data_IF_110767003548
#
_entry.id   IF_110767003548
#
_cell.length_a   1.000
_cell.length_b   1.000
_cell.length_c   1.000
_cell.angle_alpha   90.00
_cell.angle_beta   90.00
_cell.angle_gamma   90.00
#
_symmetry.space_group_name_H-M   'P 1'
#
loop_
_entity.id
_entity.type
_entity.pdbx_description
1 polymer ?
#
# COMPACT_ATOMS: atom_id res chain seq x y z
N UNK A 1 -23.42 -22.97 -34.07
CA UNK A 1 -23.26 -21.87 -33.47
C UNK A 1 -22.36 -20.81 -33.84
N UNK A 2 -22.67 -20.50 -35.15
CA UNK A 2 -22.06 -19.52 -35.98
C UNK A 2 -21.71 -18.22 -35.60
N UNK A 3 -22.86 -17.59 -34.92
CA UNK A 3 -22.56 -16.41 -34.16
C UNK A 3 -21.32 -16.42 -33.36
N UNK A 4 -20.96 -17.39 -32.91
CA UNK A 4 -20.03 -16.92 -31.40
C UNK A 4 -18.52 -17.13 -32.00
N UNK A 5 -18.53 -17.44 -33.43
CA UNK A 5 -17.39 -17.66 -34.55
C UNK A 5 -16.76 -16.12 -34.75
N UNK A 6 -17.91 -15.99 -35.30
CA UNK A 6 -17.83 -14.11 -35.87
C UNK A 6 -17.93 -13.32 -35.18
N UNK A 7 -18.02 -13.37 -33.21
CA UNK A 7 -18.27 -12.04 -32.49
C UNK A 7 -16.99 -11.97 -31.71
N UNK A 8 -16.11 -13.83 -31.66
CA UNK A 8 -15.40 -13.88 -30.60
C UNK A 8 -14.92 -12.63 -29.72
N UNK A 9 -14.08 -11.44 -30.86
CA UNK A 9 -13.51 -10.59 -30.07
C UNK A 9 -14.27 -10.00 -29.34
N UNK A 10 -15.48 -9.58 -28.93
CA UNK A 10 -16.76 -9.43 -27.76
C UNK A 10 -15.34 -9.63 -26.37
N UNK A 11 -15.36 -11.05 -26.21
CA UNK A 11 -14.48 -11.01 -24.86
C UNK A 11 -13.32 -10.52 -25.16
N UNK A 12 -12.45 -10.28 -25.93
CA UNK A 12 -11.31 -9.44 -25.82
C UNK A 12 -11.64 -8.48 -25.45
N UNK A 13 -12.85 -7.44 -26.11
CA UNK A 13 -12.92 -6.21 -25.15
C UNK A 13 -13.82 -6.58 -23.70
N UNK A 14 -14.12 -7.26 -23.28
CA UNK A 14 -14.45 -7.35 -21.89
C UNK A 14 -13.22 -7.50 -21.02
N UNK A 15 -12.15 -8.49 -21.97
CA UNK A 15 -10.89 -8.59 -20.66
C UNK A 15 -10.39 -8.11 -20.78
N UNK A 16 -9.84 -6.44 -21.90
CA UNK A 16 -8.96 -5.87 -21.80
C UNK A 16 -9.94 -4.34 -20.86
N UNK A 17 -11.33 -4.16 -21.18
CA UNK A 17 -11.85 -3.62 -19.85
C UNK A 17 -11.47 -4.09 -18.60
N UNK A 18 -11.91 -4.92 -18.01
CA UNK A 18 -11.78 -5.78 -17.05
C UNK A 18 -10.11 -5.60 -16.45
N UNK A 19 -9.12 -5.81 -17.01
CA UNK A 19 -7.45 -5.15 -17.01
C UNK A 19 -7.64 -3.92 -16.72
N UNK A 20 -7.62 -3.21 -17.63
CA UNK A 20 -7.80 -1.43 -16.93
C UNK A 20 -7.91 -1.26 -16.25
N UNK A 21 -9.48 -1.79 -15.65
CA UNK A 21 -9.96 -1.42 -14.52
C UNK A 21 -9.42 -1.79 -13.09
N UNK A 22 -8.73 -3.15 -13.47
CA UNK A 22 -8.04 -3.71 -12.29
C UNK A 22 -6.92 -2.88 -12.11
N UNK A 23 -5.89 -2.84 -13.30
CA UNK A 23 -4.75 -1.97 -12.78
C UNK A 23 -5.04 -0.08 -12.22
N UNK A 24 -5.86 0.22 -12.63
CA UNK A 24 -6.28 1.36 -11.90
C UNK A 24 -6.80 1.46 -10.56
N UNK A 25 -7.74 0.57 -10.32
CA UNK A 25 -7.60 0.01 -8.89
C UNK A 25 -6.84 -0.28 -8.02
N UNK A 26 -5.82 -0.95 -8.80
CA UNK A 26 -3.97 -1.29 -8.28
C UNK A 26 -3.20 0.10 -7.87
N UNK A 27 -3.05 0.97 -9.26
CA UNK A 27 -2.94 2.06 -9.18
C UNK A 27 -3.27 3.44 -8.32
N UNK A 28 -4.68 2.89 -7.57
CA UNK A 28 -4.73 4.16 -6.72
C UNK A 28 -4.58 3.67 -5.12
N UNK A 29 -3.68 2.64 -5.00
CA UNK A 29 -3.31 1.74 -3.49
C UNK A 29 -2.05 2.61 -3.68
N UNK A 30 -2.06 3.80 -3.13
CA UNK A 30 -0.49 4.39 -2.77
C UNK A 30 0.36 3.55 -1.44
N UNK A 31 0.77 2.67 -2.41
CA UNK A 31 1.71 1.67 -0.98
C UNK A 31 2.94 2.82 -0.68
N UNK A 32 3.15 3.42 -1.57
CA UNK A 32 4.76 4.43 -1.29
C UNK A 32 3.97 5.30 0.08
N UNK A 33 3.20 6.08 0.30
CA UNK A 33 2.42 6.61 1.32
C UNK A 33 2.30 5.74 2.60
N UNK A 34 2.18 4.42 2.62
CA UNK A 34 2.31 3.67 3.85
C UNK A 34 3.53 3.46 4.11
N UNK A 35 4.57 3.29 3.33
CA UNK A 35 6.30 3.43 3.41
C UNK A 35 7.00 4.67 3.90
N UNK A 36 6.36 5.69 3.84
CA UNK A 36 6.92 7.14 3.59
C UNK A 36 6.60 7.79 5.36
N UNK A 37 5.51 7.41 5.51
CA UNK A 37 4.91 7.83 6.94
C UNK A 37 5.78 6.71 8.10
N UNK A 38 6.37 7.62 8.42
CA UNK A 38 6.62 6.67 9.70
C UNK A 38 5.75 6.69 10.67
N UNK A 39 4.98 5.15 10.94
CA UNK A 39 4.08 4.90 12.19
C UNK A 39 4.29 6.00 13.59
N UNK A 40 2.71 6.65 14.07
CA UNK A 40 3.06 7.08 15.14
C UNK A 40 2.99 6.14 16.34
N UNK A 41 3.20 5.04 16.07
CA UNK A 41 3.15 3.78 16.71
C UNK A 41 4.95 4.12 17.83
N UNK A 42 4.93 3.93 19.03
CA UNK A 42 5.73 3.61 20.19
C UNK A 42 7.00 2.89 19.39
N UNK A 43 8.36 3.07 19.58
CA UNK A 43 8.72 1.76 18.83
C UNK A 43 8.58 0.67 19.88
N UNK A 44 8.94 -0.72 18.91
CA UNK A 44 8.71 -1.95 19.67
C UNK A 44 9.50 -2.27 20.46
N UNK A 45 8.79 -2.62 21.53
CA UNK A 45 9.47 -2.79 23.02
C UNK A 45 9.62 -4.59 23.04
N UNK A 46 10.77 -5.20 22.53
CA UNK A 46 10.98 -6.54 22.66
C UNK A 46 12.51 -6.79 23.86
N UNK A 47 12.76 -8.24 24.04
CA UNK A 47 13.60 -8.58 24.93
C UNK A 47 14.82 -8.00 24.83
N UNK A 48 15.09 -7.15 23.78
CA UNK A 48 16.34 -6.61 23.30
C UNK A 48 16.20 -4.87 23.39
N UNK A 49 15.56 -4.81 24.50
CA UNK A 49 15.23 -3.01 24.51
C UNK A 49 16.31 -2.34 24.66
N UNK A 50 17.86 -2.58 24.49
CA UNK A 50 19.22 -1.57 24.51
C UNK A 50 19.17 -1.24 22.86
N UNK A 51 18.95 -2.12 21.88
CA UNK A 51 18.91 -1.42 20.79
C UNK A 51 17.68 -0.26 20.24
N UNK A 52 16.72 -0.12 21.21
CA UNK A 52 15.60 0.36 21.45
C UNK A 52 15.78 2.27 21.97
N UNK A 53 16.87 2.28 22.26
CA UNK A 53 16.85 3.79 23.30
C UNK A 53 17.37 4.75 22.46
N UNK A 54 17.91 4.77 21.11
CA UNK A 54 18.00 5.74 19.96
C UNK A 54 16.61 5.90 19.18
N UNK A 55 16.28 5.31 19.27
CA UNK A 55 14.46 5.57 18.50
C UNK A 55 13.60 6.05 19.83
N UNK A 56 13.46 5.51 21.25
CA UNK A 56 12.83 5.98 22.36
C UNK A 56 13.42 7.74 22.21
N UNK A 57 14.49 8.07 21.82
CA UNK A 57 15.16 9.43 22.75
C UNK A 57 14.49 10.04 21.49
N UNK A 58 14.54 9.56 20.20
CA UNK A 58 14.00 10.80 19.09
C UNK A 58 12.50 10.21 18.91
N UNK A 59 11.48 9.26 19.41
CA UNK A 59 10.35 9.25 19.41
C UNK A 59 9.92 10.60 20.49
N UNK A 60 10.66 10.56 21.90
CA UNK A 60 10.23 11.56 23.02
C UNK A 60 10.38 12.64 22.78
N UNK A 61 11.56 12.99 21.83
CA UNK A 61 12.07 14.51 21.46
C UNK A 61 10.36 15.25 20.20
N UNK A 62 9.90 14.08 19.42
CA UNK A 62 8.77 14.16 18.11
C UNK A 62 7.69 14.50 19.29
N UNK A 63 7.41 14.24 20.83
CA UNK A 63 6.00 14.13 21.07
C UNK A 63 6.41 15.06 21.80
N UNK A 64 7.00 15.90 22.62
CA UNK A 64 7.68 17.24 23.02
C UNK A 64 7.58 18.53 22.30
N UNK A 65 8.30 18.61 21.07
CA UNK A 65 8.12 19.60 19.96
C UNK A 65 6.44 19.96 19.65
N UNK A 66 5.69 18.80 19.36
CA UNK A 66 4.03 18.45 19.28
C UNK A 66 3.24 19.78 20.36
N UNK A 67 3.97 19.42 21.47
CA UNK A 67 3.05 19.95 22.60
C UNK A 67 3.05 21.57 23.03
#
# INVERSE_FOLDING_TARGET
MHWLADYWWVILLVLVGMLINSIKALSRINYDGSLRKKSNLPPHRDNNAQWDKEEDDEWNKEKKDKK
#
